data_IF_107873984869
#
_entry.id   IF_107873984869
#
_cell.length_a   1.000
_cell.length_b   1.000
_cell.length_c   1.000
_cell.angle_alpha   90.00
_cell.angle_beta   90.00
_cell.angle_gamma   90.00
#
_symmetry.space_group_name_H-M   'P 1'
#
loop_
_entity.id
_entity.type
_entity.pdbx_description
1 polymer ?
#
# COMPACT_ATOMS: atom_id res chain seq x y z
N UNK A 1 -35.04 -8.08 -45.32
CA UNK A 1 -34.12 -6.09 -45.51
C UNK A 1 -32.41 -6.46 -45.58
N UNK A 2 -31.93 -5.69 -45.95
CA UNK A 2 -30.55 -5.63 -45.89
C UNK A 2 -29.67 -4.89 -45.15
N UNK A 3 -28.97 -5.63 -44.27
CA UNK A 3 -28.28 -4.97 -43.07
C UNK A 3 -27.07 -3.73 -44.20
N UNK A 4 -27.03 -2.65 -43.79
CA UNK A 4 -26.25 -1.43 -44.70
C UNK A 4 -24.96 -1.90 -43.74
N UNK A 5 -23.81 -2.77 -45.00
CA UNK A 5 -22.52 -3.18 -44.43
C UNK A 5 -21.67 -1.99 -44.63
N UNK A 6 -21.35 -0.99 -43.53
CA UNK A 6 -20.56 -0.09 -43.43
C UNK A 6 -19.25 -0.26 -43.51
N UNK A 7 -18.97 -0.04 -45.32
CA UNK A 7 -17.56 -0.27 -45.63
C UNK A 7 -16.14 0.78 -44.81
N UNK A 8 -15.49 0.03 -43.87
CA UNK A 8 -14.27 0.68 -43.71
C UNK A 8 -14.02 1.56 -44.93
N UNK A 9 -13.34 2.60 -45.05
CA UNK A 9 -12.73 3.33 -45.68
C UNK A 9 -11.22 2.62 -45.97
N UNK A 10 -10.81 1.74 -47.24
CA UNK A 10 -9.53 1.06 -47.51
C UNK A 10 -8.88 1.84 -47.62
N UNK A 11 -7.61 1.96 -46.86
CA UNK A 11 -6.56 3.32 -46.59
C UNK A 11 -5.72 2.55 -48.00
N UNK A 12 -5.46 3.79 -49.31
CA UNK A 12 -4.91 3.96 -49.98
C UNK A 12 -2.93 3.11 -50.02
N UNK A 13 -2.44 2.17 -50.25
CA UNK A 13 -1.44 1.82 -50.85
C UNK A 13 -0.21 2.94 -50.40
N UNK A 14 -0.86 4.38 -51.12
CA UNK A 14 -0.10 5.32 -51.95
C UNK A 14 -0.28 6.42 -50.52
N UNK A 15 -1.61 6.06 -49.69
CA UNK A 15 -1.30 6.94 -48.29
C UNK A 15 -0.60 6.13 -47.65
N UNK A 16 -0.90 4.77 -47.21
CA UNK A 16 0.84 4.16 -46.48
C UNK A 16 1.89 4.48 -46.47
N UNK A 17 2.69 4.63 -48.11
CA UNK A 17 3.53 5.03 -48.28
C UNK A 17 3.89 6.79 -48.11
N UNK A 18 2.37 7.71 -48.00
CA UNK A 18 2.38 9.19 -47.76
C UNK A 18 3.66 9.75 -46.88
N UNK A 19 4.02 11.03 -47.29
CA UNK A 19 4.80 11.64 -46.22
C UNK A 19 3.97 11.77 -44.59
N UNK A 20 2.60 12.20 -44.39
CA UNK A 20 2.28 12.22 -42.83
C UNK A 20 2.88 10.79 -41.86
N UNK A 21 2.85 9.48 -42.50
CA UNK A 21 2.88 8.06 -42.38
C UNK A 21 4.69 7.91 -41.91
N UNK A 22 5.37 8.51 -42.93
CA UNK A 22 6.51 8.33 -42.66
C UNK A 22 7.52 9.61 -42.17
N UNK A 23 6.61 10.79 -41.81
CA UNK A 23 7.27 11.72 -40.86
C UNK A 23 6.75 11.15 -39.08
N UNK A 24 5.59 10.68 -39.51
CA UNK A 24 4.67 9.96 -37.85
C UNK A 24 6.11 8.31 -37.59
N UNK A 25 6.50 7.99 -38.49
CA UNK A 25 7.21 6.62 -38.25
C UNK A 25 8.60 7.35 -38.04
N UNK A 26 9.72 8.21 -38.93
CA UNK A 26 10.65 8.87 -38.22
C UNK A 26 11.08 9.73 -36.97
N UNK A 27 9.91 10.42 -36.28
CA UNK A 27 9.66 11.16 -35.10
C UNK A 27 9.47 9.74 -34.14
N UNK A 28 8.59 8.60 -34.31
CA UNK A 28 8.82 7.52 -33.43
C UNK A 28 10.01 6.95 -33.49
N UNK A 29 11.32 6.65 -34.28
CA UNK A 29 12.56 6.55 -34.37
C UNK A 29 13.13 7.25 -33.39
N UNK A 30 13.39 8.98 -33.70
CA UNK A 30 13.85 9.61 -32.49
C UNK A 30 13.36 9.33 -31.12
N UNK A 31 12.34 9.35 -31.02
CA UNK A 31 12.13 9.09 -29.83
C UNK A 31 12.55 7.75 -28.90
N UNK A 32 12.06 6.73 -29.43
CA UNK A 32 12.90 5.93 -28.75
C UNK A 32 14.36 5.86 -29.01
N UNK A 33 15.32 6.75 -29.41
CA UNK A 33 16.47 7.10 -28.92
C UNK A 33 16.48 7.89 -27.55
N UNK A 34 15.26 8.98 -27.84
CA UNK A 34 15.61 9.72 -26.59
C UNK A 34 15.28 9.00 -25.10
N UNK A 35 14.24 8.01 -25.43
CA UNK A 35 13.74 7.50 -24.08
C UNK A 35 14.67 6.35 -23.79
N UNK A 36 15.95 5.63 -24.86
CA UNK A 36 16.59 5.00 -24.27
C UNK A 36 17.36 5.58 -23.50
N UNK A 37 17.95 6.80 -23.81
CA UNK A 37 19.02 7.30 -23.24
C UNK A 37 18.62 8.03 -22.14
N UNK A 38 17.34 8.17 -21.43
CA UNK A 38 16.33 8.68 -20.85
C UNK A 38 16.56 7.15 -19.63
N UNK A 39 16.34 6.31 -20.38
CA UNK A 39 16.73 4.51 -19.39
C UNK A 39 15.04 4.28 -19.77
N UNK A 40 14.44 4.79 -20.41
CA UNK A 40 12.97 4.43 -20.36
C UNK A 40 12.42 3.29 -21.21
N UNK A 41 13.04 3.16 -22.43
CA UNK A 41 12.60 1.79 -22.94
C UNK A 41 14.48 0.68 -23.81
N UNK A 42 15.05 0.83 -22.02
CA UNK A 42 16.07 0.10 -22.28
C UNK A 42 16.10 -1.85 -22.05
N UNK A 43 16.92 -2.31 -22.68
CA UNK A 43 16.79 -3.82 -22.60
C UNK A 43 15.47 -4.12 -23.59
N UNK A 44 15.57 -3.62 -25.31
CA UNK A 44 14.72 -3.99 -25.46
C UNK A 44 12.93 -3.66 -25.30
N UNK A 45 13.08 -3.73 -24.04
CA UNK A 45 11.64 -2.84 -22.89
C UNK A 45 11.19 -1.84 -23.44
N UNK A 46 9.96 -2.10 -23.11
CA UNK A 46 8.86 -0.64 -23.02
C UNK A 46 8.54 -0.74 -25.43
N UNK A 47 7.68 0.44 -24.99
CA UNK A 47 7.08 0.44 -26.83
C UNK A 47 6.51 1.99 -26.74
N UNK A 48 6.24 2.41 -27.96
CA UNK A 48 5.38 3.95 -28.13
C UNK A 48 4.45 3.12 -29.23
N UNK A 49 3.48 4.12 -29.57
CA UNK A 49 2.57 4.19 -30.47
C UNK A 49 1.93 5.35 -30.73
N UNK A 50 1.80 6.00 -32.23
CA UNK A 50 0.50 6.98 -32.25
C UNK A 50 -0.12 6.74 -33.54
N UNK A 51 -1.39 7.38 -33.60
CA UNK A 51 -1.73 7.87 -34.77
C UNK A 51 -0.97 8.94 -35.75
N UNK A 52 -0.99 8.56 -37.20
CA UNK A 52 -1.04 9.45 -38.03
C UNK A 52 -1.57 10.73 -38.08
N UNK A 53 -1.03 11.75 -37.56
CA UNK A 53 -2.18 13.07 -38.16
C UNK A 53 -2.02 13.73 -39.14
N UNK A 54 -3.23 13.87 -39.80
CA UNK A 54 -3.86 14.19 -40.60
C UNK A 54 -5.49 14.71 -40.42
N UNK A 55 -4.80 16.35 -41.12
CA UNK A 55 -6.24 17.09 -40.71
C UNK A 55 -7.60 16.27 -41.44
N UNK A 56 -7.01 16.00 -42.65
CA UNK A 56 -7.96 14.96 -43.41
C UNK A 56 -8.89 13.91 -42.94
N UNK A 57 -8.25 13.32 -41.98
CA UNK A 57 -8.58 11.83 -41.88
C UNK A 57 -9.18 12.42 -39.86
N UNK A 58 -10.74 12.37 -39.86
CA UNK A 58 -11.01 12.35 -38.37
C UNK A 58 -10.03 10.81 -37.57
N UNK A 59 -9.82 11.57 -36.08
CA UNK A 59 -9.00 11.10 -34.74
C UNK A 59 -9.16 9.55 -34.48
N UNK A 60 -11.00 9.52 -34.53
CA UNK A 60 -10.95 7.93 -34.49
C UNK A 60 -10.53 7.10 -35.91
N UNK A 61 -10.11 7.47 -36.73
CA UNK A 61 -10.14 6.93 -38.07
C UNK A 61 -8.77 6.80 -38.39
N UNK A 62 -7.97 7.68 -37.98
CA UNK A 62 -6.09 7.49 -37.79
C UNK A 62 -5.51 6.27 -38.32
N UNK A 63 -5.06 5.85 -38.65
CA UNK A 63 -3.76 5.12 -38.98
C UNK A 63 -2.91 4.88 -37.63
N UNK A 64 -2.59 3.99 -36.78
CA UNK A 64 -1.33 3.61 -35.63
C UNK A 64 -0.53 3.03 -36.67
N UNK A 65 0.71 3.93 -36.11
CA UNK A 65 1.94 3.21 -35.70
C UNK A 65 2.34 3.14 -34.71
N UNK A 66 3.51 1.68 -34.14
CA UNK A 66 3.91 1.19 -33.63
C UNK A 66 5.25 0.39 -33.44
N UNK A 67 6.06 0.85 -32.85
CA UNK A 67 7.25 -0.18 -32.55
C UNK A 67 7.04 -1.11 -32.27
N UNK A 68 8.10 -1.89 -32.66
CA UNK A 68 7.86 -3.72 -32.96
C UNK A 68 8.29 -3.75 -31.44
N UNK A 69 8.32 -5.32 -30.66
CA UNK A 69 8.71 -6.17 -29.71
C UNK A 69 10.11 -6.74 -29.74
N UNK A 70 10.85 -6.34 -28.71
CA UNK A 70 12.23 -7.42 -29.12
C UNK A 70 13.16 -7.13 -29.63
N UNK A 71 12.92 -5.61 -30.16
CA UNK A 71 14.30 -4.87 -30.90
C UNK A 71 14.93 -4.07 -30.06
N UNK A 72 16.26 -3.22 -30.65
CA UNK A 72 16.99 -2.50 -29.94
C UNK A 72 16.43 -1.15 -30.19
N UNK A 73 15.32 -0.72 -29.31
CA UNK A 73 14.45 0.82 -29.47
C UNK A 73 15.47 1.91 -30.16
N UNK A 74 17.14 2.01 -29.74
CA UNK A 74 17.69 3.24 -29.88
C UNK A 74 18.34 2.98 -31.08
N UNK A 75 17.77 2.33 -31.86
CA UNK A 75 18.53 1.58 -33.64
C UNK A 75 17.37 1.39 -34.87
N UNK A 76 16.17 1.71 -33.89
CA UNK A 76 14.63 1.50 -34.87
C UNK A 76 15.47 2.41 -35.60
N UNK A 77 14.46 2.07 -36.95
CA UNK A 77 14.44 2.67 -38.41
C UNK A 77 13.19 2.64 -38.61
N UNK A 78 12.37 3.38 -39.21
CA UNK A 78 11.12 3.94 -40.23
C UNK A 78 10.40 2.45 -40.79
N UNK A 79 11.36 1.82 -41.20
CA UNK A 79 11.20 0.39 -42.45
C UNK A 79 10.83 -0.98 -40.98
N UNK A 80 11.05 -0.92 -39.88
CA UNK A 80 11.24 -1.90 -38.77
C UNK A 80 9.66 -1.56 -38.49
N UNK A 81 8.75 -0.64 -38.36
CA UNK A 81 7.22 -0.17 -37.97
C UNK A 81 5.82 -0.78 -38.48
N UNK A 82 5.46 -1.39 -37.38
CA UNK A 82 4.02 -1.54 -37.96
C UNK A 82 3.37 -0.77 -38.10
N UNK A 83 2.44 -0.85 -39.28
CA UNK A 83 1.49 0.06 -39.72
C UNK A 83 -0.12 -0.57 -39.46
N UNK A 84 -0.61 -0.14 -38.01
CA UNK A 84 -2.41 -0.86 -37.82
C UNK A 84 -3.54 0.18 -38.24
N UNK A 85 -4.62 -0.48 -38.55
CA UNK A 85 -5.87 0.47 -38.73
C UNK A 85 -6.23 1.03 -37.05
N UNK A 86 -7.61 1.98 -37.16
CA UNK A 86 -7.95 2.77 -36.59
C UNK A 86 -8.38 1.26 -35.66
N UNK A 87 -9.13 -0.01 -35.75
CA UNK A 87 -9.05 -0.57 -35.33
C UNK A 87 -7.94 -1.78 -34.69
N UNK A 88 -6.83 -1.72 -34.85
CA UNK A 88 -5.85 -2.43 -34.61
C UNK A 88 -5.47 -3.90 -35.58
N UNK A 89 -6.18 -3.64 -36.88
CA UNK A 89 -5.80 -4.74 -37.84
C UNK A 89 -4.80 -4.08 -38.46
N UNK A 90 -3.31 -5.30 -38.54
CA UNK A 90 -2.20 -4.65 -39.36
C UNK A 90 -2.12 -4.58 -40.89
N UNK A 91 -2.15 -3.21 -41.24
CA UNK A 91 -2.04 -2.95 -42.56
C UNK A 91 -0.59 -2.96 -42.92
N UNK A 92 0.42 -2.93 -42.42
CA UNK A 92 1.83 -3.31 -42.58
C UNK A 92 2.42 -3.45 -41.89
N UNK A 93 3.33 -5.01 -42.07
CA UNK A 93 4.46 -5.56 -41.42
C UNK A 93 5.75 -5.20 -42.02
N UNK A 94 6.89 -5.11 -40.85
CA UNK A 94 8.24 -4.96 -41.80
C UNK A 94 9.09 -5.78 -42.31
N UNK A 95 9.90 -5.96 -43.30
CA UNK A 95 10.23 -6.89 -44.03
C UNK A 95 11.26 -7.78 -42.25
N UNK A 96 11.32 -9.17 -42.79
CA UNK A 96 12.50 -9.91 -42.11
C UNK A 96 13.67 -9.27 -42.40
N UNK A 97 14.78 -8.60 -41.50
CA UNK A 97 16.21 -8.78 -41.64
C UNK A 97 16.67 -9.75 -42.03
N UNK A 98 17.79 -9.63 -42.59
CA UNK A 98 18.96 -11.30 -43.30
C UNK A 98 18.91 -11.96 -41.53
N UNK A 99 19.39 -13.08 -41.99
CA UNK A 99 19.84 -13.91 -40.68
C UNK A 99 21.10 -13.11 -40.03
N UNK A 100 21.07 -13.52 -38.25
CA UNK A 100 20.48 -14.20 -37.79
C UNK A 100 19.13 -13.67 -37.42
N UNK A 101 18.40 -12.82 -37.88
CA UNK A 101 17.77 -11.74 -37.68
C UNK A 101 16.32 -12.38 -37.57
N UNK A 102 15.25 -12.52 -36.79
CA UNK A 102 13.64 -13.01 -36.66
C UNK A 102 13.62 -11.80 -37.14
N UNK A 103 12.40 -11.56 -37.59
CA UNK A 103 11.13 -10.72 -38.21
C UNK A 103 11.25 -10.12 -36.97
N UNK A 104 11.06 -9.14 -36.98
CA UNK A 104 10.48 -8.24 -35.61
C UNK A 104 9.16 -8.24 -35.37
N UNK A 105 8.19 -8.54 -34.01
CA UNK A 105 7.44 -8.60 -33.73
C UNK A 105 6.38 -7.37 -33.39
N UNK A 106 4.99 -7.89 -33.87
CA UNK A 106 4.56 -6.55 -33.36
C UNK A 106 4.32 -6.30 -31.75
N UNK A 107 4.07 -5.23 -31.30
CA UNK A 107 4.54 -5.42 -29.36
C UNK A 107 3.21 -6.21 -28.98
N UNK A 108 4.26 -7.06 -27.92
CA UNK A 108 2.54 -7.73 -27.19
C UNK A 108 1.42 -7.00 -26.67
N UNK A 109 2.42 -5.81 -26.22
CA UNK A 109 1.62 -4.15 -25.88
C UNK A 109 0.91 -3.71 -26.67
N UNK A 110 -0.09 -4.37 -27.71
CA UNK A 110 -0.59 -3.61 -28.37
C UNK A 110 -2.14 -3.49 -28.16
N UNK A 111 -2.33 -4.58 -27.72
CA UNK A 111 -3.99 -4.60 -26.78
C UNK A 111 -4.23 -3.93 -25.98
N UNK A 112 -3.41 -3.21 -25.20
CA UNK A 112 -3.28 -2.46 -23.87
C UNK A 112 -2.99 -1.64 -24.44
N UNK A 113 -2.37 -1.06 -25.73
CA UNK A 113 -2.61 0.26 -26.50
C UNK A 113 -3.70 0.65 -27.53
N UNK A 114 -4.61 -0.20 -27.54
CA UNK A 114 -5.53 -0.21 -28.46
C UNK A 114 -7.07 0.47 -27.55
N UNK A 115 -6.46 -0.09 -25.88
CA UNK A 115 -7.72 0.04 -24.74
C UNK A 115 -7.34 1.74 -24.42
N UNK A 116 -6.26 1.77 -24.41
CA UNK A 116 -5.94 3.49 -24.45
C UNK A 116 -6.66 4.53 -25.39
N UNK A 117 -6.57 3.60 -26.56
CA UNK A 117 -7.21 4.15 -28.19
C UNK A 117 -9.03 4.09 -27.70
N UNK A 118 -9.31 3.02 -27.41
CA UNK A 118 -10.93 2.80 -27.72
C UNK A 118 -11.35 3.54 -26.60
N UNK A 119 -10.65 3.76 -25.19
CA UNK A 119 -11.52 4.20 -23.96
C UNK A 119 -10.87 5.80 -24.08
N UNK A 120 -9.74 6.21 -24.42
CA UNK A 120 -9.71 7.94 -24.25
C UNK A 120 -9.59 8.76 -25.55
N UNK A 121 -9.85 7.64 -26.67
CA UNK A 121 -9.60 8.52 -28.07
C UNK A 121 -8.34 9.45 -27.94
N UNK A 122 -7.26 8.61 -27.66
CA UNK A 122 -6.02 8.84 -27.83
C UNK A 122 -5.19 9.14 -29.03
N UNK A 123 -4.23 10.25 -28.63
CA UNK A 123 -3.09 10.54 -30.16
C UNK A 123 -2.35 9.77 -29.93
N UNK A 124 -1.88 9.06 -28.31
CA UNK A 124 -0.81 8.38 -28.81
C UNK A 124 -0.57 8.06 -27.55
N UNK A 125 0.40 6.37 -27.18
CA UNK A 125 0.71 5.71 -25.99
C UNK A 125 1.95 5.26 -26.00
N UNK A 126 2.65 5.13 -24.94
CA UNK A 126 3.88 4.91 -24.25
C UNK A 126 3.54 4.28 -23.36
N UNK A 127 4.67 3.21 -23.71
CA UNK A 127 4.72 2.13 -22.00
C UNK A 127 6.29 2.21 -22.11
N UNK A 128 6.81 2.47 -20.68
CA UNK A 128 8.44 2.99 -20.22
C UNK A 128 8.23 1.89 -19.06
N UNK A 129 9.58 1.47 -18.94
CA UNK A 129 10.27 0.71 -18.12
C UNK A 129 11.02 1.41 -17.21
N UNK A 130 11.09 2.49 -17.14
CA UNK A 130 12.08 3.57 -16.70
C UNK A 130 11.75 2.90 -14.81
N UNK A 131 13.18 3.20 -14.37
CA UNK A 131 13.64 2.31 -13.25
C UNK A 131 12.70 3.22 -12.03
N UNK A 132 12.43 4.35 -11.90
CA UNK A 132 11.60 5.04 -10.79
C UNK A 132 10.19 4.60 -10.77
N UNK A 133 9.93 4.27 -12.20
CA UNK A 133 8.32 3.72 -12.34
C UNK A 133 8.14 2.39 -11.97
N UNK A 134 9.32 1.80 -12.25
CA UNK A 134 9.03 0.14 -11.20
C UNK A 134 9.23 0.39 -9.63
N UNK A 135 10.49 1.21 -8.87
CA UNK A 135 10.84 1.40 -7.59
C UNK A 135 9.82 2.35 -6.26
N UNK A 136 8.39 2.95 -7.40
CA UNK A 136 7.42 4.13 -6.74
C UNK A 136 6.70 2.97 -6.48
N UNK A 137 6.57 1.97 -7.52
CA UNK A 137 5.31 0.26 -7.24
C UNK A 137 5.60 -0.65 -5.76
N UNK A 138 7.15 -0.08 -5.30
CA UNK A 138 7.29 -0.92 -4.49
C UNK A 138 7.63 -0.60 -3.08
N UNK A 139 7.28 1.12 -2.83
CA UNK A 139 7.39 1.77 -1.70
C UNK A 139 6.50 1.42 -0.65
N UNK A 140 5.30 1.15 -1.36
CA UNK A 140 3.97 0.30 -0.40
C UNK A 140 3.56 -0.65 -2.01
N UNK A 141 3.73 -1.96 -1.36
CA UNK A 141 3.24 -3.38 -2.19
C UNK A 141 1.97 -3.58 -1.92
N UNK A 142 0.82 -2.79 -0.82
CA UNK A 142 -0.61 -3.36 -0.69
C UNK A 142 -1.53 -1.59 -1.59
N UNK A 143 -0.59 -0.81 -1.87
CA UNK A 143 -1.20 0.54 -2.86
C UNK A 143 -2.04 0.23 -3.63
N UNK A 144 -3.06 0.42 -4.14
CA UNK A 144 -4.03 0.33 -5.50
C UNK A 144 -3.64 1.57 -6.20
N UNK A 145 -3.09 2.84 -5.59
CA UNK A 145 -2.89 4.59 -6.21
C UNK A 145 -1.34 4.72 -5.77
N UNK A 146 -0.46 5.15 -6.65
CA UNK A 146 0.47 6.03 -6.19
C UNK A 146 -0.45 7.76 -6.32
N UNK A 147 -0.04 8.33 -5.15
CA UNK A 147 -0.51 9.80 -4.76
C UNK A 147 0.41 11.04 -4.55
N UNK A 148 0.70 12.04 -5.23
CA UNK A 148 1.52 13.03 -4.84
C UNK A 148 0.55 14.66 -5.41
N UNK A 149 1.02 15.63 -4.66
CA UNK A 149 0.85 16.70 -4.64
C UNK A 149 1.73 18.15 -4.35
N UNK A 150 1.15 19.15 -4.90
CA UNK A 150 1.77 20.38 -4.78
C UNK A 150 3.06 20.68 -5.38
N UNK A 151 2.87 20.21 -6.28
CA UNK A 151 4.31 19.86 -7.03
C UNK A 151 4.68 20.37 -8.53
N UNK A 152 5.32 21.31 -8.84
CA UNK A 152 4.70 22.15 -10.49
C UNK A 152 4.92 21.05 -11.23
N UNK A 153 5.40 20.08 -11.88
CA UNK A 153 5.33 19.19 -12.74
C UNK A 153 3.91 18.57 -13.00
N UNK A 154 3.38 18.60 -11.90
CA UNK A 154 1.68 18.27 -12.12
C UNK A 154 1.48 19.02 -12.93
N UNK A 155 1.26 20.75 -13.04
CA UNK A 155 0.68 21.37 -14.25
C UNK A 155 1.04 20.41 -15.61
N UNK A 156 2.15 19.86 -15.66
CA UNK A 156 2.24 19.50 -17.05
C UNK A 156 1.15 17.95 -17.77
N UNK A 157 0.58 17.66 -16.41
CA UNK A 157 -0.32 16.09 -16.80
C UNK A 157 -1.65 16.75 -17.47
N UNK A 158 -2.47 16.91 -18.44
CA UNK A 158 -3.60 16.57 -18.69
C UNK A 158 -4.76 16.81 -17.94
N UNK A 159 -5.34 17.82 -17.43
CA UNK A 159 -6.64 17.93 -16.26
C UNK A 159 -5.61 18.13 -14.93
N UNK A 160 -4.50 18.63 -14.64
CA UNK A 160 -4.27 18.97 -13.27
C UNK A 160 -3.42 20.24 -13.09
N UNK A 161 -3.82 21.10 -11.83
CA UNK A 161 -3.06 22.08 -11.66
C UNK A 161 -2.39 21.66 -10.52
N UNK A 162 -1.21 22.94 -10.01
CA UNK A 162 -0.34 22.68 -8.95
C UNK A 162 -0.87 22.55 -7.48
N UNK A 163 -2.10 23.10 -7.06
CA UNK A 163 -2.70 22.55 -5.99
C UNK A 163 -3.23 21.50 -6.02
N UNK A 164 -3.50 20.47 -6.94
CA UNK A 164 -4.77 19.18 -7.46
C UNK A 164 -3.38 17.77 -7.11
N UNK A 165 -4.39 16.86 -6.11
CA UNK A 165 -3.59 15.46 -6.28
C UNK A 165 -3.62 14.83 -7.37
N UNK A 166 -2.19 14.44 -8.05
CA UNK A 166 -2.15 13.54 -9.21
C UNK A 166 -2.41 11.97 -8.24
N UNK A 167 -3.44 11.50 -9.05
CA UNK A 167 -3.71 9.83 -8.80
C UNK A 167 -3.41 9.13 -10.04
N UNK A 168 -2.46 8.17 -9.54
CA UNK A 168 -2.03 7.32 -10.96
C UNK A 168 -2.53 6.13 -10.12
N UNK A 169 -3.28 4.93 -10.85
CA UNK A 169 -4.28 3.55 -10.07
C UNK A 169 -2.85 2.83 -10.61
N UNK A 170 -2.16 1.51 -9.29
CA UNK A 170 -1.26 0.85 -9.66
C UNK A 170 -1.96 -0.77 -9.79
N UNK A 171 -1.73 -1.28 -11.02
CA UNK A 171 -1.98 -2.60 -10.89
C UNK A 171 -1.10 -3.83 -11.17
N UNK A 172 -1.20 -5.16 -10.85
CA UNK A 172 -0.25 -6.18 -10.54
C UNK A 172 -0.22 -6.44 -11.61
N UNK A 173 1.13 -6.82 -11.65
CA UNK A 173 1.68 -7.71 -12.68
C UNK A 173 1.45 -9.00 -13.26
N UNK A 174 1.85 -9.33 -14.58
CA UNK A 174 1.33 -10.86 -14.63
C UNK A 174 2.60 -11.97 -15.45
N UNK A 175 2.37 -12.98 -15.67
CA UNK A 175 3.09 -13.49 -16.53
C UNK A 175 3.70 -13.28 -18.34
N UNK A 176 2.22 -12.92 -18.41
CA UNK A 176 1.91 -12.44 -20.08
C UNK A 176 1.44 -11.05 -20.01
N UNK A 177 1.60 -10.15 -20.90
CA UNK A 177 1.50 -8.43 -20.90
C UNK A 177 0.33 -8.38 -21.40
N UNK A 178 -0.74 -9.72 -22.51
CA UNK A 178 -1.82 -9.68 -22.44
C UNK A 178 -2.97 -9.90 -21.89
N UNK A 179 -2.77 -10.63 -20.51
CA UNK A 179 -3.13 -10.58 -19.82
C UNK A 179 -3.77 -9.15 -18.37
N UNK A 180 -2.50 -8.42 -18.73
CA UNK A 180 -2.93 -7.07 -18.46
C UNK A 180 -3.81 -6.92 -19.14
N UNK A 181 -4.41 -6.72 -20.25
CA UNK A 181 -5.47 -6.11 -20.94
C UNK A 181 -7.06 -5.80 -20.27
N UNK A 182 -6.80 -6.60 -19.57
CA UNK A 182 -8.26 -6.27 -18.58
C UNK A 182 -8.40 -5.34 -17.13
N UNK A 183 -7.38 -5.55 -16.22
CA UNK A 183 -7.19 -5.02 -15.05
C UNK A 183 -6.66 -3.14 -15.54
N UNK A 184 -6.19 -3.35 -16.77
CA UNK A 184 -5.40 -2.24 -17.53
C UNK A 184 -6.98 -0.77 -17.77
N UNK A 185 -7.45 -2.07 -18.84
CA UNK A 185 -9.04 -1.68 -19.07
C UNK A 185 -10.04 -1.00 -17.83
N UNK A 186 -9.61 -1.97 -16.59
CA UNK A 186 -10.74 -1.39 -15.45
C UNK A 186 -10.24 -0.05 -15.11
N UNK A 187 -8.80 -0.31 -14.67
CA UNK A 187 -8.28 0.98 -14.31
C UNK A 187 -8.53 2.04 -14.76
N UNK A 188 -8.21 1.84 -16.20
CA UNK A 188 -8.76 3.26 -17.51
C UNK A 188 -10.26 3.52 -17.05
N UNK A 189 -11.30 2.79 -16.63
CA UNK A 189 -12.69 3.40 -16.37
C UNK A 189 -12.60 3.80 -14.96
N UNK A 190 -12.18 3.15 -13.80
CA UNK A 190 -12.60 3.70 -12.73
C UNK A 190 -11.40 4.98 -12.57
N UNK A 191 -10.88 5.32 -12.99
CA UNK A 191 -9.75 6.40 -12.91
C UNK A 191 -10.00 7.69 -14.49
N UNK A 192 -11.51 8.20 -14.34
CA UNK A 192 -11.92 8.86 -15.77
C UNK A 192 -10.89 10.00 -16.11
N UNK A 193 -9.98 10.78 -14.36
CA UNK A 193 -9.01 11.60 -14.85
C UNK A 193 -7.96 11.15 -15.28
N UNK A 194 -6.97 10.54 -15.03
CA UNK A 194 -5.60 9.86 -15.33
C UNK A 194 -5.57 9.64 -16.77
N UNK A 195 -4.24 9.69 -16.47
CA UNK A 195 -3.45 9.86 -18.16
C UNK A 195 -2.75 8.55 -18.47
N UNK A 196 -2.02 7.90 -17.04
CA UNK A 196 -1.32 6.98 -16.74
C UNK A 196 -2.13 5.56 -15.92
N UNK A 197 -1.31 4.50 -16.31
CA UNK A 197 -1.38 3.18 -14.94
C UNK A 197 -0.06 2.59 -14.80
N UNK A 198 0.55 2.50 -13.62
CA UNK A 198 1.12 2.00 -13.17
C UNK A 198 1.26 0.53 -13.21
N UNK A 199 2.06 -0.10 -13.70
CA UNK A 199 2.08 -1.94 -13.32
C UNK A 199 3.54 -2.27 -12.67
N UNK A 200 2.78 -3.07 -10.93
CA UNK A 200 3.75 -3.32 -9.94
C UNK A 200 5.17 -4.06 -10.29
N UNK A 201 6.14 -3.55 -10.72
CA UNK A 201 7.25 -4.04 -10.83
C UNK A 201 8.02 -4.10 -11.99
N UNK A 202 6.77 -3.12 -13.02
CA UNK A 202 6.93 -3.79 -14.36
C UNK A 202 7.87 -2.16 -14.63
N UNK A 203 6.55 -1.34 -15.01
CA UNK A 203 6.89 0.00 -15.30
C UNK A 203 5.45 0.84 -15.14
N UNK A 204 5.46 2.00 -16.54
CA UNK A 204 4.33 2.49 -16.42
C UNK A 204 3.55 2.69 -18.08
N UNK A 205 2.17 2.34 -18.32
CA UNK A 205 1.60 3.03 -19.21
C UNK A 205 0.80 4.25 -19.24
N UNK A 206 1.53 5.29 -20.27
CA UNK A 206 0.73 6.68 -20.37
C UNK A 206 0.54 6.58 -21.74
N UNK A 207 -0.83 7.56 -21.90
CA UNK A 207 -1.15 8.24 -22.94
C UNK A 207 -1.41 9.39 -23.11
N UNK A 208 -1.77 10.09 -24.04
CA UNK A 208 -2.44 11.79 -24.19
C UNK A 208 -2.72 12.27 -25.66
N UNK A 209 -3.64 13.23 -25.99
CA UNK A 209 -4.55 13.80 -26.82
C UNK A 209 -2.82 14.94 -27.44
N UNK A 210 -3.26 14.79 -28.66
CA UNK A 210 -2.50 16.00 -29.55
C UNK A 210 -3.00 17.61 -29.01
N UNK A 211 -2.15 17.82 -28.02
CA UNK A 211 -2.83 19.12 -27.63
C UNK A 211 -1.14 20.02 -26.68
N UNK A 212 -0.99 21.31 -27.22
CA UNK A 212 0.14 21.75 -26.37
C UNK A 212 -0.44 22.92 -25.29
N UNK A 213 0.46 22.51 -24.52
CA UNK A 213 0.55 23.64 -23.09
C UNK A 213 1.32 23.47 -22.65
N UNK A 214 2.62 23.56 -22.97
CA UNK A 214 3.88 24.06 -21.64
C UNK A 214 5.09 24.51 -22.19
N UNK A 215 5.60 23.25 -23.77
CA UNK A 215 7.29 23.32 -24.47
C UNK A 215 7.66 24.09 -25.12
N UNK A 216 6.74 24.99 -25.17
CA UNK A 216 6.40 25.74 -26.22
C UNK A 216 7.16 27.10 -26.46
N UNK A 217 8.39 26.94 -26.70
CA UNK A 217 9.31 28.00 -26.74
C UNK A 217 10.51 27.88 -27.47
N UNK A 218 10.90 26.40 -28.02
CA UNK A 218 12.00 25.51 -28.59
C UNK A 218 11.22 24.97 -29.61
N UNK A 219 11.77 25.27 -30.82
CA UNK A 219 12.01 24.76 -32.00
C UNK A 219 10.25 24.97 -32.77
N UNK A 220 9.59 25.98 -33.08
CA UNK A 220 8.37 26.66 -33.69
C UNK A 220 9.02 26.45 -35.51
N UNK A 221 9.41 24.74 -35.87
CA UNK A 221 9.51 24.64 -36.71
C UNK A 221 9.39 23.23 -37.26
N UNK A 222 8.57 22.81 -37.97
CA UNK A 222 8.05 21.47 -38.16
C UNK A 222 8.95 20.21 -37.21
N UNK A 223 7.43 20.15 -36.36
CA UNK A 223 7.08 17.99 -36.16
C UNK A 223 5.84 18.00 -35.50
N UNK A 224 4.99 16.93 -35.72
CA UNK A 224 4.13 16.35 -35.54
C UNK A 224 3.88 16.85 -33.63
N UNK A 225 2.63 17.81 -33.70
CA UNK A 225 2.50 18.59 -32.07
C UNK A 225 1.81 17.33 -31.79
N UNK A 226 1.25 16.42 -32.04
CA UNK A 226 0.55 15.37 -31.07
C UNK A 226 1.87 14.24 -30.36
N UNK A 227 2.86 14.31 -30.53
CA UNK A 227 3.80 13.11 -29.74
C UNK A 227 4.53 14.43 -28.83
N UNK A 228 4.97 15.64 -29.20
CA UNK A 228 5.00 16.57 -27.83
C UNK A 228 4.73 16.70 -26.62
N UNK A 229 3.25 16.49 -26.68
CA UNK A 229 2.44 16.57 -25.75
C UNK A 229 2.58 15.49 -24.55
N UNK A 230 2.57 13.90 -25.07
CA UNK A 230 2.68 12.99 -24.45
C UNK A 230 3.92 12.99 -23.91
N UNK A 231 5.11 12.92 -24.93
CA UNK A 231 6.39 13.01 -24.40
C UNK A 231 6.31 14.35 -22.99
N UNK A 232 5.87 14.74 -22.98
CA UNK A 232 6.18 15.97 -21.61
C UNK A 232 5.47 15.82 -20.48
N UNK A 233 4.25 14.88 -20.71
CA UNK A 233 3.56 14.19 -19.77
C UNK A 233 4.50 12.88 -19.21
N UNK A 234 5.11 12.36 -20.14
CA UNK A 234 6.16 11.30 -19.60
C UNK A 234 7.08 11.70 -18.87
N UNK A 235 7.39 12.69 -19.23
CA UNK A 235 9.10 13.76 -18.50
C UNK A 235 8.10 14.22 -17.52
N UNK A 236 6.99 14.47 -17.44
CA UNK A 236 6.32 14.98 -15.78
C UNK A 236 5.93 13.63 -14.78
N UNK A 237 5.33 12.78 -15.46
CA UNK A 237 5.65 11.67 -14.90
C UNK A 237 6.45 10.69 -14.19
N UNK A 238 7.45 10.49 -14.61
CA UNK A 238 8.66 10.04 -14.30
C UNK A 238 9.96 11.05 -13.36
N UNK A 239 9.52 11.64 -13.57
CA UNK A 239 9.78 13.16 -12.67
C UNK A 239 9.25 13.06 -11.17
N UNK A 240 7.84 13.22 -11.20
CA UNK A 240 7.01 13.06 -10.17
C UNK A 240 7.50 11.63 -8.85
N UNK A 241 7.67 10.44 -9.85
CA UNK A 241 8.10 9.41 -9.47
C UNK A 241 9.14 9.03 -8.59
N UNK A 242 10.19 9.98 -9.50
CA UNK A 242 11.85 10.50 -8.81
C UNK A 242 11.64 11.09 -7.54
N UNK A 243 10.75 12.08 -7.58
CA UNK A 243 10.97 12.86 -7.00
C UNK A 243 9.97 12.38 -5.46
N UNK A 244 9.20 11.74 -5.44
CA UNK A 244 8.49 10.84 -5.04
C UNK A 244 9.49 9.61 -3.91
N UNK A 245 10.21 9.23 -4.82
CA UNK A 245 11.16 8.12 -4.19
C UNK A 245 12.72 9.07 -3.37
N UNK A 246 12.82 10.52 -4.28
CA UNK A 246 14.04 11.03 -3.31
C UNK A 246 13.39 11.86 -2.10
N UNK A 247 12.05 12.11 -2.15
CA UNK A 247 11.00 12.49 -0.75
C UNK A 247 11.15 11.49 0.55
N UNK A 248 10.70 10.19 0.05
CA UNK A 248 10.88 9.35 0.47
C UNK A 248 12.37 9.17 1.07
N UNK A 249 13.47 8.92 0.41
CA UNK A 249 14.82 8.62 0.84
C UNK A 249 14.86 10.00 2.05
N UNK A 250 15.12 11.11 1.92
CA UNK A 250 14.72 11.98 2.92
C UNK A 250 14.08 12.03 4.27
N UNK A 251 13.08 11.15 3.98
CA UNK A 251 12.58 11.05 5.27
C UNK A 251 11.43 12.09 5.12
N UNK A 252 10.63 12.48 3.55
CA UNK A 252 9.65 13.52 3.53
C UNK A 252 8.67 12.79 2.66
N UNK A 253 7.16 13.33 3.17
CA UNK A 253 5.93 12.86 2.60
C UNK A 253 5.48 13.40 1.16
N UNK A 254 6.01 12.99 -0.06
CA UNK A 254 5.52 13.71 -0.97
C UNK A 254 3.92 13.55 -1.40
N UNK A 255 2.83 13.00 -0.61
CA UNK A 255 1.43 13.23 -0.52
C UNK A 255 1.08 14.35 0.27
N UNK A 256 1.89 15.04 0.76
CA UNK A 256 1.37 16.03 2.08
C UNK A 256 1.27 17.56 1.35
N UNK A 257 0.26 18.66 1.25
CA UNK A 257 0.86 20.21 0.45
C UNK A 257 2.30 20.46 1.08
N UNK A 258 2.63 20.01 2.04
CA UNK A 258 3.91 20.66 2.98
C UNK A 258 5.13 20.02 2.53
N UNK A 259 5.36 18.40 2.08
CA UNK A 259 6.40 18.36 1.54
C UNK A 259 7.10 18.23 2.81
N UNK A 260 6.18 17.74 4.40
CA UNK A 260 7.32 17.69 5.29
C UNK A 260 7.76 16.56 5.84
N UNK A 261 8.58 16.27 7.25
CA UNK A 261 9.06 14.97 7.08
C UNK A 261 7.47 13.64 6.96
N UNK A 262 8.23 12.84 6.42
CA UNK A 262 7.61 11.54 6.42
C UNK A 262 6.95 11.22 8.31
N UNK A 263 5.54 11.99 8.56
CA UNK A 263 4.81 11.46 9.38
C UNK A 263 4.33 10.41 8.66
N UNK A 264 5.42 9.24 9.36
CA UNK A 264 4.87 7.77 9.93
C UNK A 264 3.58 8.34 10.54
N UNK A 265 2.43 7.80 10.10
CA UNK A 265 1.32 8.11 10.23
C UNK A 265 1.74 7.21 12.35
N UNK A 266 0.92 8.78 13.32
CA UNK A 266 0.59 8.09 14.25
C UNK A 266 -0.66 7.32 14.12
N UNK A 267 -0.64 6.29 13.81
CA UNK A 267 -1.80 5.13 14.13
C UNK A 267 -0.95 4.48 15.51
N UNK A 268 -1.43 4.96 16.01
CA UNK A 268 -1.24 4.83 17.82
C UNK A 268 -1.10 3.07 17.78
N UNK A 269 0.14 2.95 17.78
CA UNK A 269 0.35 1.59 17.04
C UNK A 269 -0.04 0.22 18.66
N UNK A 270 -0.46 0.52 19.68
CA UNK A 270 -1.24 -0.12 20.81
C UNK A 270 -1.93 0.87 21.62
N UNK A 271 -3.08 0.06 21.82
CA UNK A 271 -4.16 0.75 22.93
C UNK A 271 -4.41 -0.11 24.27
N UNK A 272 -3.66 0.16 25.72
CA UNK A 272 -3.62 -0.99 26.33
C UNK A 272 -4.55 -0.76 27.45
N UNK A 273 -5.66 -0.79 27.58
CA UNK A 273 -7.07 -0.43 28.53
C UNK A 273 -6.58 -1.20 30.02
N UNK A 274 -7.17 -0.74 30.93
CA UNK A 274 -7.78 -1.44 32.63
C UNK A 274 -8.80 -2.54 32.39
N UNK A 275 -8.95 -3.24 33.16
CA UNK A 275 -9.94 -4.01 33.09
C UNK A 275 -10.69 -3.89 33.84
N UNK A 276 -10.28 -3.48 35.15
CA UNK A 276 -11.60 -3.19 36.20
C UNK A 276 -12.51 -1.45 35.84
N UNK A 277 -13.98 -1.49 36.30
CA UNK A 277 -14.23 -0.55 35.64
C UNK A 277 -14.41 0.05 34.13
N UNK A 278 -13.18 0.02 33.71
CA UNK A 278 -12.81 0.31 31.86
C UNK A 278 -13.58 -1.10 31.09
N UNK A 279 -12.60 -2.16 31.10
CA UNK A 279 -13.05 -3.01 29.52
C UNK A 279 -14.40 -3.67 30.12
N UNK A 280 -14.84 -4.02 31.44
CA UNK A 280 -15.71 -4.51 32.45
C UNK A 280 -16.40 -4.15 33.28
N UNK A 281 -17.41 -4.04 33.62
CA UNK A 281 -18.10 -3.70 34.96
C UNK A 281 -17.90 -3.96 36.00
N UNK A 282 -17.32 -3.62 37.30
CA UNK A 282 -16.75 -3.77 38.29
C UNK A 282 -17.70 -5.04 39.06
N UNK A 283 -18.87 -4.65 38.79
CA UNK A 283 -20.29 -5.55 38.88
C UNK A 283 -19.88 -7.33 38.52
N UNK A 284 -19.70 -6.52 37.11
CA UNK A 284 -19.67 -8.89 36.58
C UNK A 284 -18.28 -9.11 37.62
N UNK A 285 -17.57 -8.65 37.15
CA UNK A 285 -16.29 -9.30 38.16
C UNK A 285 -17.02 -9.80 39.86
N UNK A 286 -17.77 -8.99 40.44
CA UNK A 286 -18.11 -9.45 41.38
C UNK A 286 -19.22 -10.34 41.44
N UNK A 287 -19.89 -9.77 40.89
CA UNK A 287 -21.51 -10.61 40.87
C UNK A 287 -21.84 -12.20 40.02
N UNK A 288 -20.52 -12.18 39.02
CA UNK A 288 -20.31 -13.14 37.95
C UNK A 288 -19.14 -14.07 37.88
N UNK A 289 -18.22 -13.24 38.33
CA UNK A 289 -17.22 -14.22 38.12
C UNK A 289 -16.77 -14.31 39.06
N UNK A 290 -16.81 -13.93 40.66
CA UNK A 290 -16.59 -14.50 42.10
C UNK A 290 -17.34 -15.83 42.10
N UNK A 291 -18.74 -15.62 41.97
CA UNK A 291 -19.76 -16.98 42.51
C UNK A 291 -19.26 -18.05 41.16
N UNK A 292 -19.23 -17.39 40.34
CA UNK A 292 -18.77 -18.96 38.90
C UNK A 292 -17.27 -19.46 39.95
N UNK A 293 -16.49 -19.00 39.51
CA UNK A 293 -15.19 -19.79 40.19
C UNK A 293 -15.86 -20.27 41.31
N UNK A 294 -15.96 -19.86 42.50
CA UNK A 294 -16.68 -20.46 43.59
C UNK A 294 -16.87 -21.92 43.82
N UNK A 295 -18.45 -21.70 42.55
CA UNK A 295 -18.95 -22.72 42.57
C UNK A 295 -18.95 -23.96 41.63
N UNK A 296 -17.60 -23.74 41.17
CA UNK A 296 -16.98 -24.53 39.83
C UNK A 296 -15.25 -25.02 39.83
N UNK A 297 -14.61 -24.17 40.34
CA UNK A 297 -13.36 -24.68 40.45
C UNK A 297 -12.98 -25.10 41.29
N UNK A 298 -13.97 -26.01 42.65
CA UNK A 298 -13.10 -27.40 43.32
C UNK A 298 -13.71 -28.16 42.51
N UNK A 299 -14.50 -28.56 41.75
CA UNK A 299 -15.18 -29.59 40.83
C UNK A 299 -14.10 -29.73 40.04
N UNK A 300 -13.98 -29.08 39.31
CA UNK A 300 -13.07 -28.97 38.33
C UNK A 300 -12.13 -29.72 38.63
N UNK A 301 -11.32 -29.19 39.61
CA UNK A 301 -9.88 -29.54 40.58
C UNK A 301 -9.93 -30.83 40.76
N UNK A 302 -11.23 -31.42 41.16
CA UNK A 302 -11.52 -32.39 42.06
C UNK A 302 -11.89 -33.73 40.85
N UNK A 303 -12.33 -33.18 39.70
CA UNK A 303 -12.26 -34.35 38.23
C UNK A 303 -10.90 -34.28 37.16
N UNK A 304 -10.44 -33.75 37.64
CA UNK A 304 -9.06 -33.46 36.92
C UNK A 304 -8.08 -33.94 37.52
N UNK A 305 -7.71 -34.05 39.14
CA UNK A 305 -6.77 -34.09 39.63
C UNK A 305 -5.44 -35.10 39.31
N UNK A 306 -5.82 -35.90 38.96
CA UNK A 306 -4.68 -37.25 38.25
C UNK A 306 -4.59 -37.17 37.08
N UNK A 307 -5.24 -36.11 36.34
CA UNK A 307 -4.82 -35.96 34.67
C UNK A 307 -3.19 -34.93 34.82
N UNK A 308 -2.31 -35.80 33.80
CA UNK A 308 -1.20 -35.18 33.44
C UNK A 308 -1.23 -33.41 33.59
N UNK A 309 -2.26 -32.91 32.81
CA UNK A 309 -2.78 -31.37 32.68
C UNK A 309 -3.13 -30.70 34.24
N UNK A 310 -3.76 -31.22 34.89
CA UNK A 310 -4.02 -31.14 36.18
C UNK A 310 -2.73 -31.55 37.32
N UNK A 311 -1.96 -32.41 37.36
CA UNK A 311 -0.68 -32.16 37.89
C UNK A 311 0.33 -31.24 37.41
N UNK A 312 0.14 -30.93 36.07
CA UNK A 312 0.61 -30.01 35.54
C UNK A 312 -0.24 -28.39 35.83
N UNK A 313 -1.00 -28.51 36.60
CA UNK A 313 -1.92 -27.47 37.35
C UNK A 313 -1.39 -28.26 38.94
N UNK A 314 -0.68 -28.20 39.48
CA UNK A 314 -0.28 -28.34 40.53
C UNK A 314 1.34 -28.41 40.83
N UNK A 315 2.76 -27.97 39.87
CA UNK A 315 3.97 -28.22 40.80
C UNK A 315 4.34 -26.70 40.62
N UNK A 316 4.44 -26.03 39.25
CA UNK A 316 5.06 -24.69 39.03
C UNK A 316 4.43 -23.13 39.36
N UNK A 317 2.98 -22.82 39.26
CA UNK A 317 2.93 -22.02 40.79
C UNK A 317 3.06 -22.48 42.07
N UNK A 318 3.62 -24.07 42.56
CA UNK A 318 4.03 -24.02 43.35
C UNK A 318 5.55 -23.91 43.51
N UNK A 319 6.32 -23.47 42.45
CA UNK A 319 7.60 -22.76 42.31
C UNK A 319 7.14 -21.19 42.28
N UNK A 320 6.30 -20.49 42.12
CA UNK A 320 5.43 -19.66 42.34
C UNK A 320 5.25 -19.25 43.56
N UNK A 321 4.72 -19.81 44.09
CA UNK A 321 4.54 -20.23 45.83
C UNK A 321 5.35 -20.31 46.14
N UNK A 322 7.01 -20.91 46.38
CA UNK A 322 7.69 -21.05 47.14
C UNK A 322 8.57 -19.57 46.74
N UNK A 323 8.58 -19.19 45.88
CA UNK A 323 9.40 -17.33 45.68
C UNK A 323 8.44 -16.95 46.38
N UNK A 324 7.19 -16.41 46.18
CA UNK A 324 6.26 -15.97 46.95
C UNK A 324 6.26 -15.93 48.29
N UNK A 325 6.72 -17.19 49.29
CA UNK A 325 6.90 -17.68 50.43
C UNK A 325 8.25 -17.03 50.72
N UNK A 326 9.25 -16.99 50.07
CA UNK A 326 10.64 -16.61 49.79
C UNK A 326 10.86 -15.07 50.02
N UNK A 327 9.82 -14.49 49.46
CA UNK A 327 9.94 -12.96 49.15
C UNK A 327 9.01 -12.28 50.10
N UNK A 328 8.37 -13.48 51.06
CA UNK A 328 7.54 -12.60 51.97
C UNK A 328 6.22 -11.77 52.09
N UNK A 329 5.39 -12.56 50.42
CA UNK A 329 4.41 -12.06 50.14
C UNK A 329 2.97 -13.25 50.75
N UNK A 330 2.09 -12.58 51.13
CA UNK A 330 0.94 -12.92 52.13
C UNK A 330 -0.18 -14.19 50.87
N UNK A 331 -0.26 -15.38 51.37
CA UNK A 331 -0.79 -15.94 50.77
C UNK A 331 -1.18 -16.63 49.30
N UNK A 332 -0.26 -17.80 48.72
CA UNK A 332 -0.18 -17.81 47.02
C UNK A 332 -0.52 -19.69 46.90
N UNK A 333 -0.71 -20.07 45.78
CA UNK A 333 -1.34 -21.20 44.94
C UNK A 333 -0.43 -21.37 43.47
N UNK A 334 -0.82 -22.98 42.74
CA UNK A 334 -0.15 -23.42 41.08
C UNK A 334 -0.41 -23.53 40.15
N UNK A 335 0.49 -23.67 39.02
CA UNK A 335 0.23 -24.15 37.68
C UNK A 335 0.06 -23.01 36.32
N UNK A 336 -0.23 -22.89 34.58
CA UNK A 336 0.89 -23.09 33.88
C UNK A 336 0.92 -21.79 32.38
N UNK A 337 1.00 -22.62 31.41
CA UNK A 337 1.74 -21.30 29.65
C UNK A 337 0.54 -22.06 29.17
N UNK A 338 1.08 -21.53 27.20
CA UNK A 338 0.23 -21.39 26.32
C UNK A 338 1.00 -22.36 25.54
N UNK A 339 0.68 -22.03 23.66
CA UNK A 339 0.92 -21.48 22.43
C UNK A 339 0.16 -21.59 21.77
N UNK A 340 -0.78 -20.61 20.50
CA UNK A 340 -0.91 -20.88 19.26
C UNK A 340 -0.82 -19.52 18.34
N UNK A 341 -0.91 -19.60 17.32
CA UNK A 341 -0.27 -18.37 16.36
C UNK A 341 -1.11 -17.77 15.18
N UNK A 342 -0.74 -16.42 14.42
CA UNK A 342 -1.15 -15.81 13.66
C UNK A 342 -2.28 -14.58 13.70
N UNK A 343 -3.19 -14.95 13.97
CA UNK A 343 -4.16 -13.79 14.47
C UNK A 343 -3.69 -12.90 15.51
N UNK A 344 -3.18 -14.00 16.50
CA UNK A 344 -1.53 -14.18 17.38
C UNK A 344 -0.35 -12.94 16.49
N UNK A 345 -0.76 -12.03 15.33
CA UNK A 345 0.22 -11.34 15.26
C UNK A 345 -0.06 -9.57 15.59
N UNK A 346 -1.59 -9.57 15.39
CA UNK A 346 -2.17 -8.10 15.70
C UNK A 346 -2.45 -8.29 17.24
N UNK A 347 -3.10 -9.59 17.86
CA UNK A 347 -3.20 -9.80 19.03
C UNK A 347 -1.60 -9.63 19.72
N UNK A 348 -0.80 -10.24 18.84
CA UNK A 348 0.41 -10.24 19.56
C UNK A 348 1.10 -8.80 20.19
N UNK A 349 0.36 -8.07 19.66
CA UNK A 349 0.79 -6.51 20.35
C UNK A 349 0.23 -5.80 21.58
N UNK A 350 -1.03 -6.98 22.09
CA UNK A 350 -1.79 -6.50 22.81
C UNK A 350 -1.41 -7.30 24.39
N UNK A 351 -0.72 -6.85 24.70
CA UNK A 351 -0.62 -7.40 26.58
C UNK A 351 -1.34 -7.01 27.53
N UNK A 352 -1.70 -7.73 28.20
CA UNK A 352 -2.12 -6.90 30.05
C UNK A 352 -1.28 -7.04 30.64
N UNK A 353 -1.14 -5.95 31.60
CA UNK A 353 -0.70 -5.70 32.85
C UNK A 353 -1.71 -6.16 34.28
N UNK A 354 -1.86 -6.59 35.08
CA UNK A 354 -2.78 -6.80 35.85
C UNK A 354 -1.99 -6.90 37.43
N UNK A 355 -2.50 -6.95 38.10
CA UNK A 355 -2.56 -7.47 39.63
C UNK A 355 -3.01 -8.68 39.58
N UNK A 356 -4.17 -9.60 39.04
CA UNK A 356 -4.28 -11.03 39.45
C UNK A 356 -3.18 -11.66 38.34
N UNK A 357 -2.71 -12.80 38.55
CA UNK A 357 -1.63 -13.95 37.84
C UNK A 357 -2.16 -13.94 36.53
N UNK A 358 -0.95 -13.97 35.70
CA UNK A 358 -1.26 -14.44 34.40
C UNK A 358 -2.14 -15.83 33.90
N UNK A 359 -2.14 -16.73 35.11
CA UNK A 359 -3.30 -17.53 35.05
C UNK A 359 -4.62 -16.94 35.43
N UNK A 360 -4.75 -16.65 36.26
CA UNK A 360 -6.00 -16.03 36.23
C UNK A 360 -6.48 -14.96 35.18
N UNK A 361 -6.15 -14.23 34.62
CA UNK A 361 -5.76 -13.78 33.23
C UNK A 361 -6.15 -14.39 32.13
N UNK A 362 -5.25 -15.67 32.12
CA UNK A 362 -5.74 -16.17 30.69
C UNK A 362 -6.74 -17.49 31.09
N UNK A 363 -7.47 -17.44 32.34
CA UNK A 363 -8.56 -18.29 32.78
C UNK A 363 -10.09 -17.50 32.11
N UNK A 364 -9.38 -15.80 32.46
CA UNK A 364 -10.27 -14.61 32.67
C UNK A 364 -10.98 -15.09 30.95
N UNK A 365 -9.93 -14.87 30.33
CA UNK A 365 -9.86 -14.31 28.61
C UNK A 365 -10.46 -15.85 27.95
N UNK A 366 -10.25 -16.83 28.87
CA UNK A 366 -10.45 -18.34 27.68
C UNK A 366 -11.98 -18.72 27.66
N UNK A 367 -12.34 -17.94 28.91
CA UNK A 367 -13.92 -18.38 28.99
C UNK A 367 -14.71 -17.42 29.26
N UNK A 368 -14.55 -16.97 28.62
CA UNK A 368 -16.02 -15.27 28.01
C UNK A 368 -17.49 -15.70 27.63
N UNK A 369 -18.00 -14.95 27.45
CA UNK A 369 -19.51 -15.07 27.31
C UNK A 369 -19.52 -14.60 25.59
N UNK A 370 -18.16 -14.12 25.16
CA UNK A 370 -18.30 -14.11 23.92
C UNK A 370 -16.82 -14.90 23.13
N UNK A 371 -16.68 -16.53 24.23
CA UNK A 371 -15.48 -17.61 23.79
C UNK A 371 -14.57 -17.06 23.45
N UNK A 372 -13.75 -18.01 23.08
CA UNK A 372 -12.15 -17.69 23.71
C UNK A 372 -11.51 -16.20 23.10
N UNK A 373 -10.88 -15.37 24.03
CA UNK A 373 -10.55 -14.18 23.88
C UNK A 373 -8.96 -13.58 23.96
N UNK A 374 -8.40 -14.92 24.27
CA UNK A 374 -6.97 -15.25 24.17
C UNK A 374 -6.38 -15.10 23.19
N UNK A 375 -7.15 -15.19 21.78
CA UNK A 375 -6.59 -15.27 20.23
C UNK A 375 -6.52 -13.94 20.08
N UNK A 376 -6.80 -13.11 20.51
CA UNK A 376 -6.43 -11.77 20.50
C UNK A 376 -5.77 -10.46 21.65
N UNK A 377 -4.52 -11.43 22.15
CA UNK A 377 -3.46 -11.24 22.89
C UNK A 377 -2.28 -11.89 22.44
N UNK A 378 -1.49 -11.33 22.86
CA UNK A 378 0.42 -11.57 22.88
C UNK A 378 0.34 -12.39 24.28
N UNK A 379 0.00 -12.18 25.07
CA UNK A 379 0.56 -12.72 26.59
C UNK A 379 0.32 -11.54 27.80
N UNK A 380 1.22 -11.45 28.71
CA UNK A 380 0.65 -11.44 30.54
C UNK A 380 1.74 -11.01 31.16
N UNK A 381 1.20 -9.58 31.56
CA UNK A 381 2.09 -9.47 32.77
C UNK A 381 1.23 -9.22 33.88
N UNK A 382 2.00 -9.33 35.38
CA UNK A 382 1.31 -9.71 36.79
C UNK A 382 2.13 -9.08 37.20
N UNK A 383 2.13 -8.72 38.84
CA UNK A 383 3.14 -8.05 39.88
C UNK A 383 4.76 -8.56 39.60
N UNK A 384 4.88 -9.57 38.87
CA UNK A 384 6.10 -10.21 38.91
C UNK A 384 7.40 -9.29 38.19
N UNK A 385 6.44 -8.59 37.59
CA UNK A 385 7.60 -7.29 37.09
C UNK A 385 7.54 -6.14 38.24
N UNK A 386 6.97 -6.65 38.92
CA UNK A 386 6.62 -5.15 40.16
C UNK A 386 5.22 -4.79 40.37
N UNK A 387 5.11 -3.43 41.10
CA UNK A 387 3.96 -2.50 41.28
C UNK A 387 3.26 -2.11 40.54
N UNK A 388 2.28 -1.97 39.76
CA UNK A 388 1.41 -1.13 38.87
C UNK A 388 1.86 0.20 39.03
N UNK A 389 2.23 0.70 40.25
CA UNK A 389 2.04 2.14 40.69
C UNK A 389 3.73 2.48 40.89
N UNK A 390 4.66 1.71 40.61
CA UNK A 390 6.27 1.77 40.36
C UNK A 390 6.43 1.90 38.79
N UNK A 391 7.41 3.02 38.93
CA UNK A 391 8.17 3.12 37.52
C UNK A 391 8.92 2.34 36.66
N UNK A 392 9.69 1.38 37.58
CA UNK A 392 10.50 -0.07 37.18
C UNK A 392 9.88 -0.70 37.02
N UNK A 393 8.37 -1.18 37.06
CA UNK A 393 7.44 -2.14 36.50
C UNK A 393 7.46 -2.13 34.71
N UNK A 394 7.74 -0.73 34.50
CA UNK A 394 7.49 -0.35 32.83
C UNK A 394 8.57 -0.33 31.95
N UNK A 395 9.53 0.08 32.74
CA UNK A 395 10.91 0.03 32.23
C UNK A 395 11.47 -1.50 32.13
N UNK A 396 10.97 -2.27 33.11
CA UNK A 396 11.38 -3.90 33.18
C UNK A 396 10.66 -4.25 31.86
N UNK A 397 9.30 -3.63 31.64
CA UNK A 397 8.17 -4.22 30.75
C UNK A 397 8.53 -3.57 29.45
N UNK A 398 8.98 -2.63 29.11
CA UNK A 398 10.14 -2.30 28.19
C UNK A 398 11.17 -3.06 27.77
N UNK A 399 12.08 -3.16 28.65
CA UNK A 399 13.08 -3.78 28.00
C UNK A 399 12.79 -5.44 28.05
N UNK A 400 11.80 -5.94 28.31
CA UNK A 400 11.37 -7.46 28.47
C UNK A 400 10.58 -7.38 26.92
N UNK A 401 9.90 -6.30 26.63
CA UNK A 401 9.37 -6.52 25.11
C UNK A 401 10.43 -6.08 24.10
N UNK A 402 11.21 -5.76 24.46
CA UNK A 402 12.71 -5.40 23.03
C UNK A 402 12.14 -3.85 22.91
N UNK A 403 11.22 -3.08 23.14
CA UNK A 403 11.24 -2.06 22.38
C UNK A 403 12.50 -0.77 22.43
N UNK A 404 12.54 -0.52 21.61
CA UNK A 404 13.61 0.66 21.20
C UNK A 404 14.05 2.05 21.87
N UNK A 405 12.64 2.44 22.44
CA UNK A 405 12.25 3.69 23.00
C UNK A 405 10.73 2.92 23.83
N UNK A 406 10.96 3.39 25.50
CA UNK A 406 9.46 2.73 26.03
C UNK A 406 8.13 4.17 25.50
N UNK A 407 8.29 5.05 24.74
CA UNK A 407 7.65 5.63 23.91
C UNK A 407 6.72 5.34 22.98
N UNK A 408 7.42 3.74 22.80
CA UNK A 408 6.74 2.86 21.59
C UNK A 408 5.31 2.43 21.90
N UNK A 409 5.05 2.07 23.26
CA UNK A 409 4.59 1.60 24.29
C UNK A 409 3.41 2.93 24.70
N UNK A 410 2.11 2.77 24.44
CA UNK A 410 0.77 3.51 24.62
C UNK A 410 0.24 2.52 25.84
N UNK A 411 0.60 2.87 27.53
CA UNK A 411 -0.09 2.43 28.09
C UNK A 411 -1.01 3.14 28.47
N UNK A 412 -2.42 2.62 28.93
CA UNK A 412 -3.54 3.05 29.57
C UNK A 412 -4.03 2.89 30.66
N UNK A 413 -5.08 3.57 31.92
CA UNK A 413 -5.92 3.22 33.18
C UNK A 413 -6.65 3.37 33.81
N UNK A 414 -7.10 3.34 33.84
CA UNK A 414 -8.19 4.06 34.76
C UNK A 414 -7.59 4.64 36.41
N UNK A 415 -6.25 4.38 36.86
CA UNK A 415 -6.12 4.00 37.93
C UNK A 415 -4.82 5.09 37.65
N UNK A 416 -5.24 6.53 38.09
CA UNK A 416 -3.63 8.14 37.95
C UNK A 416 -2.95 7.52 38.13
N UNK A 417 -1.87 6.87 39.97
CA UNK A 417 -1.42 6.66 40.04
C UNK A 417 -0.39 5.61 38.85
N UNK A 418 -0.90 4.53 38.47
CA UNK A 418 -0.15 4.03 37.72
C UNK A 418 0.18 5.16 36.30
N UNK A 419 -0.82 5.17 35.89
CA UNK A 419 -0.69 6.33 34.81
C UNK A 419 0.49 7.37 35.14
N UNK A 420 0.53 7.60 36.40
CA UNK A 420 2.22 8.30 36.41
C UNK A 420 3.00 7.50 36.86
N UNK A 421 3.23 6.47 36.80
CA UNK A 421 4.16 5.69 36.96
C UNK A 421 4.72 5.07 35.72
N UNK A 422 3.55 4.94 34.61
CA UNK A 422 4.01 4.63 33.25
C UNK A 422 4.44 6.11 32.71
N UNK A 423 4.27 7.05 32.67
CA UNK A 423 5.11 8.06 32.06
C UNK A 423 6.13 8.90 32.88
N UNK A 424 6.56 8.34 33.97
CA UNK A 424 7.56 8.68 34.25
C UNK A 424 8.69 7.66 33.85
N UNK A 425 8.28 6.50 33.64
CA UNK A 425 9.22 5.22 32.13
C UNK A 425 8.93 5.91 31.15
N UNK A 426 8.88 6.73 30.58
CA UNK A 426 8.79 7.37 29.52
C UNK A 426 7.59 6.69 28.10
N UNK A 427 6.85 6.24 28.83
CA UNK A 427 5.51 5.37 27.87
C UNK A 427 4.87 6.84 27.49
N UNK A 428 4.24 5.99 26.36
CA UNK A 428 2.79 6.77 26.41
C UNK A 428 1.23 6.50 26.68
N UNK A 429 0.81 7.72 27.80
CA UNK A 429 -0.32 7.19 28.63
C UNK A 429 -1.65 8.35 27.81
N UNK A 430 -2.73 7.60 28.24
CA UNK A 430 -3.84 7.67 28.30
C UNK A 430 -4.76 7.18 29.76
N UNK A 431 -6.06 7.97 30.18
CA UNK A 431 -6.95 7.48 30.89
C UNK A 431 -8.36 7.23 30.64
N UNK A 432 -8.51 6.01 30.84
CA UNK A 432 -9.83 5.28 30.49
C UNK A 432 -11.00 6.29 31.65
N UNK A 433 -12.02 6.52 31.32
CA UNK A 433 -12.97 7.06 32.04
C UNK A 433 -14.52 6.23 31.49
N UNK A 434 -15.23 5.42 32.64
CA UNK A 434 -15.95 4.45 32.54
C UNK A 434 -16.61 4.35 33.78
N UNK A 435 -18.42 3.91 33.24
CA UNK A 435 -19.18 4.27 34.49
C UNK A 435 -18.60 3.27 35.54
N UNK A 436 -18.22 3.70 37.02
CA UNK A 436 -17.20 2.73 38.17
C UNK A 436 -16.07 3.45 38.31
N UNK A 437 -15.27 4.00 37.58
CA UNK A 437 -14.25 4.37 37.84
C UNK A 437 -13.67 5.29 39.14
N UNK A 438 -12.50 5.37 39.80
CA UNK A 438 -12.60 6.21 40.87
C UNK A 438 -12.37 7.52 40.08
N UNK A 439 -12.41 8.93 41.19
CA UNK A 439 -12.50 10.06 40.98
C UNK A 439 -10.93 10.61 40.63
N UNK A 440 -10.91 10.85 39.13
CA UNK A 440 -9.63 11.92 38.77
C UNK A 440 -9.23 13.33 39.55
N UNK A 441 -7.96 13.36 39.84
CA UNK A 441 -7.75 14.59 40.23
C UNK A 441 -7.92 16.24 39.40
N UNK A 442 -8.17 16.95 39.67
CA UNK A 442 -8.01 18.15 38.72
C UNK A 442 -6.76 18.44 38.14
N UNK A 443 -7.31 19.23 36.90
CA UNK A 443 -5.63 19.10 36.26
C UNK A 443 -4.88 18.16 35.92
N UNK A 444 -5.20 17.08 36.02
CA UNK A 444 -4.31 15.58 36.09
C UNK A 444 -3.31 15.36 34.71
N UNK A 445 -3.66 16.15 34.26
CA UNK A 445 -2.37 16.57 32.52
C UNK A 445 -2.49 14.97 31.70
N UNK A 446 -3.45 13.85 31.74
CA UNK A 446 -3.71 12.90 30.98
C UNK A 446 -4.47 13.00 29.72
N UNK A 447 -4.33 12.75 28.61
CA UNK A 447 -5.47 12.01 27.58
C UNK A 447 -6.65 11.83 28.48
N UNK A 448 -7.84 11.32 28.38
CA UNK A 448 -8.56 10.94 28.82
C UNK A 448 -9.59 10.65 27.51
N UNK A 449 -10.17 9.22 27.91
CA UNK A 449 -11.30 8.59 26.57
C UNK A 449 -12.40 7.50 27.37
N UNK A 450 -13.38 7.27 26.55
CA UNK A 450 -14.83 7.05 27.41
C UNK A 450 -14.78 5.40 26.11
N UNK A 451 -14.07 5.13 25.36
CA UNK A 451 -13.91 4.26 24.40
C UNK A 451 -12.99 3.78 23.67
N UNK A 452 -12.47 2.45 23.10
CA UNK A 452 -11.47 2.77 22.68
C UNK A 452 -11.59 2.59 20.96
N UNK A 453 -13.00 3.41 20.72
CA UNK A 453 -12.95 4.00 19.25
C UNK A 453 -12.08 5.51 19.51
N UNK A 454 -11.82 6.23 20.73
CA UNK A 454 -11.68 7.75 20.54
C UNK A 454 -9.48 7.55 20.76
N UNK A 455 -9.18 6.21 20.49
CA UNK A 455 -7.69 6.43 20.20
C UNK A 455 -7.18 6.05 18.37
#
# INVERSE_FOLDING_TARGET
MAASGVKTPVTSQAYLEGSQVNQTKSLISELCRLFYNLGWVSGTGGSITAKVHDDSVPKSNQIIIMSPSGVQKERMVEEDMYVLSSSGDILFSPLPKPYPHKPPKCSDCAPLFMKAYDKRNAGAVIHSHGMESCLVTMMDPLAKEFRITHMEMIKGIQGHGYYDELVVPIIENTAHERELTESLAKAIEAYPKTTAVLVRNHGVYIWGDSWISAKTQYNALQYNASLQSIIFQAECYHYLFQAAIKLHQLGLDWSTPSHGPIRSSQALRCVVLDIEGTTTPISFVTDVLFPYARDNVRRHLEETYDTGATQEDIELLRSQVQEDLQHGVVDAVPIPYDEDGRHHVIAALVYIYSSGSRLAQRLLFGYSNFGDLRKYLSGFFDTTVGNKKETKSYVEISESLGVHKPSEILFITDIFQEAVAAKAAGLEVVISVRPGNGPLPENHGFKTIKSFSEI
#
